data_IF_245772715996
#
_entry.id   IF_245772715996
#
_cell.length_a   1.000
_cell.length_b   1.000
_cell.length_c   1.000
_cell.angle_alpha   90.00
_cell.angle_beta   90.00
_cell.angle_gamma   90.00
#
_symmetry.space_group_name_H-M   'P 1'
#
loop_
_entity.id
_entity.type
_entity.pdbx_description
1 polymer ?
#
# COMPACT_ATOMS: atom_id res chain seq x y z
N UNK A 1 -7.44 -4.53 15.50
CA UNK A 1 -6.47 -5.06 14.98
C UNK A 1 -5.09 -4.32 14.83
N UNK A 2 -3.82 -4.75 15.10
CA UNK A 2 -3.04 -3.24 14.38
C UNK A 2 -2.79 -3.56 13.29
N UNK A 3 -2.87 -2.47 12.47
CA UNK A 3 -3.18 -2.02 11.03
C UNK A 3 -1.93 -2.83 10.15
N UNK A 4 -1.32 -2.77 11.24
CA UNK A 4 0.38 -3.03 10.54
C UNK A 4 0.86 -4.52 10.34
N UNK A 5 -0.02 -5.35 11.24
CA UNK A 5 0.56 -6.55 11.28
C UNK A 5 0.19 -7.60 10.28
N UNK A 6 -1.08 -7.59 9.96
CA UNK A 6 -1.46 -8.23 8.73
C UNK A 6 -0.47 -8.16 7.33
N UNK A 7 0.06 -6.49 7.36
CA UNK A 7 0.37 -6.13 6.34
C UNK A 7 1.68 -6.78 6.15
N UNK A 8 2.39 -7.03 7.51
CA UNK A 8 4.05 -7.19 7.66
C UNK A 8 3.99 -8.60 7.09
N UNK A 9 2.84 -9.01 8.00
CA UNK A 9 3.14 -10.88 7.86
C UNK A 9 2.90 -11.23 6.41
N UNK A 10 2.35 -10.42 5.60
CA UNK A 10 1.97 -10.55 4.11
C UNK A 10 3.34 -10.26 3.62
N UNK A 11 4.10 -9.32 3.68
CA UNK A 11 5.47 -8.55 3.06
C UNK A 11 6.62 -9.76 3.47
N UNK A 12 6.60 -10.39 4.97
CA UNK A 12 7.46 -11.07 5.37
C UNK A 12 7.20 -12.53 4.35
N UNK A 13 6.11 -12.87 3.91
CA UNK A 13 5.38 -14.49 3.52
C UNK A 13 6.01 -13.90 2.04
N UNK A 14 5.38 -12.89 1.05
CA UNK A 14 5.80 -12.66 0.10
C UNK A 14 7.72 -12.31 -0.54
N UNK A 15 8.18 -11.54 0.62
CA UNK A 15 9.87 -11.83 0.44
C UNK A 15 10.53 -13.18 0.45
N UNK A 16 9.92 -14.06 1.46
CA UNK A 16 10.33 -15.77 1.96
C UNK A 16 10.05 -16.71 0.43
N UNK A 17 8.48 -16.27 0.19
CA UNK A 17 8.65 -16.83 -1.24
C UNK A 17 9.06 -16.57 -2.60
N UNK A 18 9.26 -15.52 -2.78
CA UNK A 18 10.48 -14.84 -3.50
C UNK A 18 11.50 -14.66 -3.66
N UNK A 19 12.13 -14.73 -2.27
CA UNK A 19 13.32 -16.34 -1.90
C UNK A 19 13.66 -17.25 -2.03
N UNK A 20 12.76 -18.15 -2.00
CA UNK A 20 12.36 -18.98 -1.89
C UNK A 20 12.70 -20.18 -3.41
N UNK A 21 11.71 -18.86 -4.61
CA UNK A 21 10.81 -19.28 -5.55
C UNK A 21 12.06 -19.03 -6.79
N UNK A 22 13.01 -18.15 -6.28
CA UNK A 22 13.67 -17.09 -7.24
C UNK A 22 12.65 -16.36 -8.16
N UNK A 23 11.53 -16.13 -8.21
CA UNK A 23 10.50 -16.02 -8.54
C UNK A 23 10.87 -14.47 -9.25
N UNK A 24 11.25 -13.48 -8.90
CA UNK A 24 11.68 -12.52 -9.52
C UNK A 24 12.91 -13.25 -10.62
N UNK A 25 12.53 -13.84 -11.80
CA UNK A 25 13.94 -13.67 -12.37
C UNK A 25 14.70 -12.28 -12.18
N UNK A 26 16.20 -12.83 -12.04
CA UNK A 26 16.73 -11.78 -12.50
C UNK A 26 16.65 -11.08 -13.89
N UNK A 27 16.22 -9.81 -13.70
CA UNK A 27 15.96 -9.26 -14.71
C UNK A 27 17.18 -9.03 -15.47
N UNK A 28 17.59 -9.51 -16.09
CA UNK A 28 18.61 -9.80 -16.52
C UNK A 28 18.80 -9.07 -17.67
N UNK A 29 17.80 -8.57 -18.54
CA UNK A 29 17.56 -7.21 -18.95
C UNK A 29 16.81 -6.06 -18.70
N UNK A 30 17.75 -5.15 -18.57
CA UNK A 30 17.81 -4.21 -18.08
C UNK A 30 16.31 -3.26 -18.59
N UNK A 31 15.80 -3.94 -19.86
CA UNK A 31 14.75 -3.43 -20.82
C UNK A 31 13.70 -4.06 -19.93
N UNK A 32 13.32 -5.15 -19.70
CA UNK A 32 12.28 -5.65 -18.30
C UNK A 32 12.25 -4.65 -16.92
N UNK A 33 13.77 -4.62 -16.47
CA UNK A 33 13.37 -3.74 -15.04
C UNK A 33 12.72 -2.55 -15.30
N UNK A 34 13.48 -1.71 -16.46
CA UNK A 34 12.76 -0.31 -16.46
C UNK A 34 10.92 -0.31 -16.73
N UNK A 35 10.56 -1.37 -17.28
CA UNK A 35 9.28 -2.05 -17.76
C UNK A 35 8.60 -2.53 -15.98
N UNK A 36 9.02 -3.06 -15.47
CA UNK A 36 8.67 -3.47 -14.05
C UNK A 36 8.45 -2.57 -13.25
N UNK A 37 9.80 -1.61 -12.97
CA UNK A 37 9.69 -0.27 -12.29
C UNK A 37 8.62 0.54 -12.92
N UNK A 38 8.21 0.67 -14.26
CA UNK A 38 7.33 1.91 -14.52
C UNK A 38 5.84 1.19 -14.26
N UNK A 39 5.51 -0.22 -14.06
CA UNK A 39 4.37 -0.40 -14.06
C UNK A 39 4.26 -0.23 -12.44
N UNK A 40 5.11 -0.48 -11.85
CA UNK A 40 5.19 -0.43 -9.97
C UNK A 40 5.49 1.11 -9.57
N UNK A 41 5.59 2.24 -10.34
CA UNK A 41 5.53 3.49 -10.31
C UNK A 41 4.04 3.87 -10.25
N UNK A 42 3.48 3.76 -12.09
CA UNK A 42 2.38 4.01 -11.83
C UNK A 42 1.12 3.65 -11.30
N UNK A 43 1.14 2.37 -10.62
CA UNK A 43 0.13 1.42 -9.76
C UNK A 43 -0.14 2.50 -8.42
N UNK A 44 1.37 1.88 -7.87
CA UNK A 44 2.12 3.30 -6.57
C UNK A 44 1.06 4.54 -6.84
N UNK A 45 1.80 5.61 -7.68
CA UNK A 45 1.14 6.86 -7.86
C UNK A 45 -0.28 6.93 -7.68
N UNK A 46 -0.89 5.78 -8.56
CA UNK A 46 -2.57 6.19 -9.25
C UNK A 46 -3.20 5.78 -7.29
N UNK A 47 -2.64 4.56 -6.72
CA UNK A 47 -3.62 4.32 -5.73
C UNK A 47 -3.02 5.42 -4.52
N UNK A 48 -1.77 5.68 -4.56
CA UNK A 48 -1.46 6.98 -3.70
C UNK A 48 -2.33 7.92 -3.71
N UNK A 49 -2.98 8.65 -4.91
CA UNK A 49 -3.69 9.88 -5.47
C UNK A 49 -5.12 9.52 -4.73
N UNK A 50 -5.48 7.70 -4.85
CA UNK A 50 -6.77 7.78 -4.43
C UNK A 50 -6.99 7.16 -2.79
N UNK A 51 -5.90 7.07 -2.54
CA UNK A 51 -6.14 6.79 -0.88
C UNK A 51 -6.15 8.58 -0.09
N UNK A 52 -5.06 9.32 -0.68
CA UNK A 52 -5.04 10.75 -0.43
C UNK A 52 -6.81 11.36 -1.11
N UNK A 53 -6.94 11.21 -1.97
CA UNK A 53 -8.56 11.71 -2.33
C UNK A 53 -9.74 10.98 -1.02
N UNK A 54 -9.64 9.46 -1.02
CA UNK A 54 -10.37 9.11 -0.13
C UNK A 54 -10.32 9.84 1.34
N UNK A 55 -8.55 9.80 2.22
CA UNK A 55 -8.63 10.85 3.41
C UNK A 55 -9.34 11.96 3.46
N UNK A 56 -9.26 12.74 1.83
CA UNK A 56 -9.51 14.31 2.09
C UNK A 56 -11.29 14.38 2.15
N UNK A 57 -11.92 13.34 1.35
CA UNK A 57 -13.25 13.12 1.59
C UNK A 57 -13.63 13.00 3.09
N UNK A 58 -13.08 11.96 3.32
CA UNK A 58 -13.57 11.50 5.00
C UNK A 58 -13.05 12.56 6.06
N UNK A 59 -11.95 13.45 5.84
CA UNK A 59 -11.46 14.73 6.49
C UNK A 59 -12.86 15.88 5.72
N UNK A 60 -13.52 15.98 4.91
CA UNK A 60 -14.52 17.18 4.41
C UNK A 60 -15.58 16.88 5.28
N UNK A 61 -16.17 15.19 5.68
CA UNK A 61 -17.58 15.00 5.98
C UNK A 61 -17.65 15.11 7.84
N UNK A 62 -16.24 15.20 8.10
CA UNK A 62 -15.86 15.26 9.83
C UNK A 62 -16.75 15.59 10.63
N UNK A 63 -17.87 16.68 10.34
CA UNK A 63 -18.85 16.95 10.96
C UNK A 63 -20.46 16.47 10.40
N UNK A 64 -20.21 15.58 10.24
CA UNK A 64 -21.80 14.62 9.83
C UNK A 64 -21.88 13.95 11.09
N UNK A 65 -23.44 13.96 11.62
CA UNK A 65 -23.60 13.06 13.02
C UNK A 65 -22.76 11.47 13.06
N UNK A 66 -22.58 11.17 12.10
CA UNK A 66 -22.28 9.63 11.28
C UNK A 66 -20.86 9.74 12.26
N UNK A 67 -19.87 10.47 11.68
CA UNK A 67 -18.20 10.99 11.36
C UNK A 67 -18.78 10.94 13.25
N UNK A 68 -18.82 12.15 13.69
CA UNK A 68 -18.87 12.16 15.54
C UNK A 68 -19.31 10.46 16.07
N UNK A 69 -20.52 9.59 15.43
CA UNK A 69 -20.31 8.74 16.52
C UNK A 69 -19.21 8.06 16.22
N UNK A 70 -18.56 7.72 14.81
CA UNK A 70 -17.29 7.00 14.89
C UNK A 70 -16.35 7.28 15.85
N UNK A 71 -16.27 8.74 15.87
CA UNK A 71 -15.16 9.10 16.50
C UNK A 71 -15.35 9.09 18.07
N UNK A 72 -16.22 8.59 18.68
CA UNK A 72 -16.87 8.58 20.02
C UNK A 72 -16.47 7.02 19.84
N UNK A 73 -16.67 6.04 19.02
CA UNK A 73 -16.45 4.27 18.95
C UNK A 73 -14.91 4.12 18.81
N UNK A 74 -13.88 5.23 18.29
CA UNK A 74 -12.07 5.22 18.17
C UNK A 74 -12.19 4.51 16.60
N UNK A 75 -13.32 3.97 16.16
CA UNK A 75 -13.27 3.63 14.78
C UNK A 75 -12.69 4.40 13.72
N UNK A 76 -13.14 5.71 13.82
CA UNK A 76 -12.29 6.75 12.91
C UNK A 76 -10.85 7.14 12.76
N UNK A 77 -10.32 7.10 13.92
CA UNK A 77 -9.20 6.91 14.23
C UNK A 77 -8.08 6.24 13.81
N UNK A 78 -9.14 4.69 13.85
CA UNK A 78 -8.42 3.23 13.18
C UNK A 78 -8.28 3.35 11.62
N UNK A 79 -9.56 3.72 10.96
CA UNK A 79 -9.33 4.19 9.62
C UNK A 79 -8.50 4.89 9.05
N UNK A 80 -8.39 6.02 9.65
CA UNK A 80 -7.77 7.34 9.54
C UNK A 80 -6.27 6.49 9.31
N UNK A 81 -5.40 5.96 10.43
CA UNK A 81 -4.58 5.87 10.67
C UNK A 81 -4.01 4.53 9.17
N UNK A 82 -5.06 4.13 8.98
CA UNK A 82 -4.53 3.10 8.29
C UNK A 82 -4.36 3.49 6.89
N UNK A 83 -5.55 4.33 6.42
CA UNK A 83 -5.29 5.30 5.51
C UNK A 83 -3.90 6.19 5.21
N UNK A 84 -3.84 6.71 6.58
CA UNK A 84 -2.39 7.35 6.16
C UNK A 84 -1.34 5.96 6.19
N UNK A 85 -1.15 4.94 7.04
CA UNK A 85 -0.32 3.97 6.84
C UNK A 85 0.03 3.39 5.31
N UNK A 86 -1.09 3.50 4.61
CA UNK A 86 -1.88 2.66 3.32
C UNK A 86 -0.72 3.97 2.16
N UNK A 87 -1.46 5.36 2.58
CA UNK A 87 -0.37 5.70 1.87
C UNK A 87 0.91 5.96 1.89
N UNK A 88 1.52 6.21 3.24
CA UNK A 88 3.05 6.07 3.69
C UNK A 88 3.50 4.97 2.64
N UNK A 89 2.76 3.39 2.83
CA UNK A 89 3.86 2.66 1.81
C UNK A 89 3.46 2.40 0.83
N UNK A 90 2.52 3.03 -0.05
CA UNK A 90 2.06 3.35 -1.53
C UNK A 90 3.46 4.48 -1.93
N UNK A 91 3.79 5.40 -0.97
CA UNK A 91 4.59 6.26 -1.29
C UNK A 91 5.59 5.76 -1.42
N UNK A 92 6.40 5.12 -0.24
CA UNK A 92 7.45 4.06 -0.19
C UNK A 92 7.97 3.39 -1.37
N UNK A 93 7.21 2.63 -2.07
CA UNK A 93 6.71 2.24 -3.37
C UNK A 93 6.74 2.66 -4.64
N UNK A 94 6.09 4.08 -4.78
CA UNK A 94 6.49 5.36 -5.73
C UNK A 94 7.89 6.02 -6.05
N UNK A 95 8.65 5.92 -4.34
CA UNK A 95 10.07 6.36 -4.53
C UNK A 95 11.03 5.32 -5.06
N UNK A 96 10.67 3.93 -5.01
CA UNK A 96 11.18 2.74 -5.12
C UNK A 96 11.72 2.89 -6.82
N UNK A 97 10.10 2.81 -7.14
CA UNK A 97 9.24 2.88 -8.57
C UNK A 97 10.49 4.05 -9.43
N UNK A 98 10.84 5.04 -9.23
CA UNK A 98 11.18 5.95 -8.99
C UNK A 98 12.66 5.73 -8.99
N UNK A 99 13.46 5.43 -8.21
CA UNK A 99 15.27 5.50 -7.53
C UNK A 99 15.41 4.40 -8.89
N UNK A 100 14.67 3.37 -9.04
CA UNK A 100 14.85 2.17 -10.07
C UNK A 100 14.87 2.89 -11.91
N UNK A 101 14.59 3.73 -12.34
CA UNK A 101 14.03 4.13 -13.17
C UNK A 101 15.67 5.49 -13.67
N UNK A 102 15.40 5.71 -12.34
CA UNK A 102 17.13 6.70 -12.14
C UNK A 102 18.13 6.00 -12.04
N UNK A 103 18.25 4.64 -12.54
CA UNK A 103 19.23 4.15 -12.65
C UNK A 103 19.81 3.15 -11.11
N UNK A 104 19.62 2.90 -9.78
CA UNK A 104 19.22 2.44 -9.36
C UNK A 104 19.48 1.03 -9.78
N UNK A 105 20.33 0.15 -9.44
CA UNK A 105 20.51 -1.60 -10.00
C UNK A 105 19.56 -2.37 -9.19
N UNK A 106 18.47 -2.86 -10.42
CA UNK A 106 17.47 -3.59 -10.31
C UNK A 106 17.88 -5.31 -9.79
N UNK A 107 18.55 -4.86 -8.62
CA UNK A 107 18.98 -6.80 -7.91
C UNK A 107 18.14 -7.32 -7.70
N UNK A 108 18.06 -8.43 -7.54
CA UNK A 108 17.05 -9.57 -7.17
C UNK A 108 16.67 -8.95 -5.95
N UNK A 109 17.38 -8.63 -4.87
CA UNK A 109 16.83 -8.05 -3.25
C UNK A 109 16.12 -7.06 -3.46
N UNK A 110 16.40 -5.73 -4.30
CA UNK A 110 15.61 -4.75 -4.60
C UNK A 110 13.92 -5.24 -5.50
N UNK A 111 14.23 -6.31 -6.32
CA UNK A 111 12.66 -6.74 -6.78
C UNK A 111 12.29 -7.39 -5.79
N UNK A 112 12.58 -8.32 -5.16
CA UNK A 112 11.76 -8.94 -3.95
C UNK A 112 11.25 -8.42 -2.62
N UNK A 113 12.39 -6.75 -2.38
CA UNK A 113 11.42 -5.82 -1.47
C UNK A 113 10.33 -5.20 -2.15
N UNK A 114 10.36 -4.66 -3.24
CA UNK A 114 9.57 -4.34 -3.97
C UNK A 114 7.85 -4.82 -4.46
N UNK A 115 8.38 -6.38 -4.74
CA UNK A 115 6.98 -6.68 -4.59
C UNK A 115 6.29 -7.13 -3.58
N UNK A 116 7.42 -7.37 -2.28
CA UNK A 116 7.00 -7.51 -0.69
C UNK A 116 5.93 -6.49 -0.18
N UNK A 117 6.51 -5.06 -0.72
CA UNK A 117 5.75 -4.32 -0.28
C UNK A 117 4.29 -3.89 -1.30
N UNK A 118 4.51 -4.39 -2.37
CA UNK A 118 3.68 -3.73 -3.04
C UNK A 118 2.20 -4.82 -2.75
N UNK A 119 2.87 -5.63 -2.19
CA UNK A 119 1.50 -7.02 -1.67
C UNK A 119 1.11 -6.46 -0.37
N UNK A 120 2.21 -5.61 0.62
CA UNK A 120 0.96 -5.60 1.96
C UNK A 120 0.66 -4.08 1.33
N UNK A 121 1.09 -3.22 0.57
CA UNK A 121 -0.13 -2.03 0.71
C UNK A 121 -1.26 -2.57 -0.43
N UNK A 122 -1.51 -3.90 -0.77
CA UNK A 122 -2.95 -4.01 -1.52
C UNK A 122 -3.63 -4.41 -0.15
N UNK A 123 -3.03 -5.54 0.88
CA UNK A 123 -3.57 -5.92 1.51
C UNK A 123 -4.22 -4.76 3.25
N UNK A 124 -3.10 -3.24 2.70
CA UNK A 124 -3.28 -2.68 3.36
C UNK A 124 -4.51 -1.16 2.84
N UNK A 125 -5.10 -1.60 1.86
CA UNK A 125 -5.79 -0.89 0.95
C UNK A 125 -7.05 -1.98 1.32
N UNK A 126 -7.45 -3.41 1.46
CA UNK A 126 -8.33 -4.22 1.45
C UNK A 126 -8.51 -4.11 2.71
N UNK A 127 -7.85 -4.11 4.07
CA UNK A 127 -8.24 -3.41 5.34
C UNK A 127 -9.00 -2.17 5.27
N UNK A 128 -8.19 -1.38 4.47
CA UNK A 128 -9.13 0.03 4.50
C UNK A 128 -10.17 -0.15 3.99
N UNK A 129 -10.51 -0.26 2.93
CA UNK A 129 -11.97 -0.75 2.30
C UNK A 129 -12.78 -1.49 2.66
N UNK A 130 -12.23 -2.76 3.79
CA UNK A 130 -13.03 -3.43 4.87
C UNK A 130 -13.48 -2.90 6.01
N UNK A 131 -12.96 -1.68 6.39
CA UNK A 131 -13.12 -0.83 7.61
C UNK A 131 -14.27 0.15 6.89
N UNK A 132 -13.95 0.49 6.15
CA UNK A 132 -14.51 1.76 5.26
C UNK A 132 -16.48 1.00 4.72
N UNK A 133 -16.61 -0.34 4.56
CA UNK A 133 -17.66 -1.21 4.22
C UNK A 133 -18.53 -1.10 5.36
N UNK A 134 -17.62 -1.62 6.66
CA UNK A 134 -17.99 -1.98 8.06
C UNK A 134 -18.69 -0.59 8.33
N UNK A 135 -18.00 1.00 8.33
CA UNK A 135 -18.61 2.23 8.77
C UNK A 135 -20.29 2.35 7.99
N UNK A 136 -20.22 2.30 6.73
CA UNK A 136 -21.33 2.52 5.65
C UNK A 136 -22.23 1.05 6.13
N UNK A 137 -22.12 0.02 6.63
CA UNK A 137 -22.98 -0.37 6.81
C UNK A 137 -23.68 -0.68 7.97
N UNK A 138 -22.80 -0.42 9.34
CA UNK A 138 -22.94 -0.06 11.19
C UNK A 138 -23.48 1.34 10.51
N UNK A 139 -24.31 2.13 9.93
CA UNK A 139 -25.37 2.84 9.88
C UNK A 139 -26.28 2.88 9.60
#
# INVERSE_FOLDING_TARGET
>A
MRPLIAPLIVALIALMLAGLTHWPPALADRAAALAFAGAILTVATTLLGFTLAALAIVASITQTTLVQRMHKTGHYDDLLRTLFYAGAVFLAIDMLGFALLFGTPATTGVMSVALALHAAALVLLIDAARKFRLVLTNL
#
